data_IF_713933446940
#
_entry.id   IF_713933446940
#
_cell.length_a   1.000
_cell.length_b   1.000
_cell.length_c   1.000
_cell.angle_alpha   90.00
_cell.angle_beta   90.00
_cell.angle_gamma   90.00
#
_symmetry.space_group_name_H-M   'P 1'
#
loop_
_entity.id
_entity.type
_entity.pdbx_description
1 polymer ?
#
# COMPACT_ATOMS: atom_id res chain seq x y z
N UNK A 1 25.49 23.58 -18.88
CA UNK A 1 24.94 24.64 -17.92
C UNK A 1 24.44 25.75 -18.52
N UNK A 2 23.21 25.44 -17.99
CA UNK A 2 22.51 27.21 -18.32
C UNK A 2 21.12 26.82 -17.21
N UNK A 3 21.58 27.82 -16.10
CA UNK A 3 20.69 27.98 -15.10
C UNK A 3 19.56 28.80 -15.57
N UNK A 4 18.54 27.99 -15.70
CA UNK A 4 16.78 28.99 -15.82
C UNK A 4 16.68 29.18 -14.77
N UNK A 5 16.96 30.67 -13.88
CA UNK A 5 16.57 31.73 -12.90
C UNK A 5 14.55 31.55 -12.71
N UNK A 6 14.08 30.98 -11.93
CA UNK A 6 13.03 30.98 -11.79
C UNK A 6 12.53 32.62 -11.05
N UNK A 7 11.88 33.60 -12.23
CA UNK A 7 11.34 34.99 -11.68
C UNK A 7 10.50 34.87 -10.76
N UNK A 8 10.35 35.63 -9.88
CA UNK A 8 9.49 35.58 -8.30
C UNK A 8 8.38 36.43 -9.04
N UNK A 9 7.03 35.76 -8.92
CA UNK A 9 5.77 36.31 -9.03
C UNK A 9 5.27 37.44 -8.27
N UNK A 10 5.60 38.70 -8.19
CA UNK A 10 5.05 39.59 -7.34
C UNK A 10 3.04 39.54 -7.08
N UNK A 11 2.94 39.39 -6.39
CA UNK A 11 1.24 39.01 -6.32
C UNK A 11 1.12 40.66 -6.16
N UNK A 12 0.83 41.69 -6.45
CA UNK A 12 -0.13 42.68 -6.34
C UNK A 12 -1.27 43.10 -6.46
N UNK A 13 -1.31 42.97 -4.68
CA UNK A 13 -3.32 42.76 -4.44
C UNK A 13 -3.69 44.05 -4.57
N UNK A 14 -4.59 44.63 -5.53
CA UNK A 14 -5.36 46.18 -5.22
C UNK A 14 -6.59 45.64 -4.81
N UNK A 15 -6.36 46.29 -3.10
CA UNK A 15 -7.73 46.28 -2.51
C UNK A 15 -8.04 47.43 -3.05
N UNK A 16 -9.54 47.12 -3.21
CA UNK A 16 -10.62 48.36 -3.37
C UNK A 16 -11.88 48.51 -2.36
N UNK A 17 -11.73 49.04 -1.73
CA UNK A 17 -12.52 49.34 -0.23
C UNK A 17 -13.97 49.93 -0.57
N UNK A 18 -15.22 49.65 -0.10
CA UNK A 18 -16.57 50.55 0.54
C UNK A 18 -17.59 50.43 -1.19
N UNK A 19 -18.51 49.31 -0.89
CA UNK A 19 -19.93 50.23 -1.38
C UNK A 19 -20.75 49.14 -0.06
N UNK A 20 -21.29 49.17 1.24
CA UNK A 20 -22.61 48.61 1.28
C UNK A 20 -23.39 48.85 0.83
N UNK A 21 -24.21 47.96 0.48
CA UNK A 21 -25.89 48.40 -0.19
C UNK A 21 -26.52 46.79 -0.35
N UNK A 22 -27.56 47.03 0.04
CA UNK A 22 -28.88 46.20 0.87
C UNK A 22 -29.14 45.17 -0.56
N UNK A 23 -29.22 43.54 0.31
CA UNK A 23 -29.53 42.23 -0.34
C UNK A 23 -30.84 42.90 -1.35
N UNK A 24 -31.02 42.08 -2.41
CA UNK A 24 -32.16 42.05 -3.16
C UNK A 24 -31.77 40.54 -4.08
N UNK A 25 -32.40 39.28 -3.87
CA UNK A 25 -31.93 38.06 -4.35
C UNK A 25 -32.31 38.37 -6.05
N UNK A 26 -31.51 38.65 -6.83
CA UNK A 26 -31.29 38.15 -8.46
C UNK A 26 -30.32 37.70 -8.29
N UNK A 27 -30.09 35.89 -8.79
CA UNK A 27 -28.83 35.65 -9.21
C UNK A 27 -28.27 35.74 -10.71
N UNK A 28 -27.54 37.67 -10.47
CA UNK A 28 -27.42 37.51 -11.73
C UNK A 28 -26.09 36.75 -12.63
N UNK A 29 -26.76 35.21 -13.34
CA UNK A 29 -25.91 34.90 -14.42
C UNK A 29 -25.31 35.91 -15.19
N UNK A 30 -24.07 36.70 -14.67
CA UNK A 30 -23.14 37.40 -15.57
C UNK A 30 -22.98 36.54 -16.88
N UNK A 31 -23.35 36.70 -18.02
CA UNK A 31 -22.72 36.44 -18.85
C UNK A 31 -20.97 36.45 -19.34
N UNK A 32 -20.55 35.20 -19.11
CA UNK A 32 -19.18 35.02 -19.05
C UNK A 32 -18.32 35.83 -20.43
N UNK A 33 -17.90 37.05 -20.18
CA UNK A 33 -17.05 37.38 -21.25
C UNK A 33 -16.32 36.43 -21.65
N UNK A 34 -16.14 36.71 -23.00
CA UNK A 34 -15.02 36.01 -24.08
C UNK A 34 -13.78 36.97 -24.03
N UNK A 35 -12.72 35.50 -23.44
CA UNK A 35 -11.42 36.80 -23.22
C UNK A 35 -10.41 36.16 -24.71
N UNK A 36 -9.86 37.39 -24.87
CA UNK A 36 -9.15 37.52 -25.58
C UNK A 36 -7.73 37.51 -25.35
N UNK A 37 -7.14 38.06 -24.45
CA UNK A 37 -5.89 37.72 -23.73
C UNK A 37 -4.65 39.00 -24.20
N UNK A 38 -3.77 38.93 -23.87
CA UNK A 38 -3.05 40.16 -24.56
C UNK A 38 -1.26 39.41 -24.91
N UNK A 39 -1.25 39.94 -25.97
CA UNK A 39 0.18 39.11 -26.64
C UNK A 39 1.36 39.98 -27.27
N UNK A 40 2.84 40.21 -26.24
CA UNK A 40 3.56 41.19 -26.64
C UNK A 40 4.86 40.62 -26.03
N UNK A 41 6.20 41.57 -26.86
CA UNK A 41 7.13 40.97 -27.12
C UNK A 41 8.39 41.37 -25.65
N UNK A 42 8.91 40.67 -24.90
CA UNK A 42 9.01 40.95 -23.60
C UNK A 42 10.96 40.26 -24.01
N UNK A 43 12.23 41.00 -23.61
CA UNK A 43 13.26 40.68 -23.57
C UNK A 43 14.15 41.62 -24.37
N UNK A 44 15.45 42.02 -23.98
CA UNK A 44 16.17 42.39 -25.27
C UNK A 44 16.76 41.48 -26.15
N UNK A 45 17.29 40.10 -25.36
CA UNK A 45 18.16 39.20 -26.50
C UNK A 45 17.99 38.05 -25.30
N UNK A 46 17.56 37.08 -26.17
CA UNK A 46 16.62 37.07 -27.21
C UNK A 46 15.19 37.33 -26.52
N UNK A 47 14.14 37.90 -27.62
CA UNK A 47 13.23 38.87 -27.60
C UNK A 47 12.04 37.60 -27.55
N UNK A 48 11.28 37.47 -26.49
CA UNK A 48 10.39 36.36 -26.70
C UNK A 48 8.47 37.02 -26.35
N UNK A 49 7.80 36.21 -27.47
CA UNK A 49 6.74 36.18 -26.94
C UNK A 49 5.81 35.81 -25.61
N UNK A 50 5.30 36.48 -24.98
CA UNK A 50 4.87 36.49 -23.70
C UNK A 50 3.38 36.75 -23.94
N UNK A 51 2.58 35.83 -23.82
CA UNK A 51 0.79 35.80 -23.70
C UNK A 51 0.56 36.26 -22.00
N UNK A 52 -0.83 37.02 -22.15
CA UNK A 52 -1.32 37.58 -20.77
C UNK A 52 -2.54 37.30 -20.91
N UNK A 53 -3.39 36.64 -19.56
CA UNK A 53 -4.63 36.71 -20.00
C UNK A 53 -5.17 36.15 -18.00
N UNK A 54 -6.10 36.69 -17.78
CA UNK A 54 -7.05 36.41 -16.45
C UNK A 54 -7.35 34.97 -16.54
N UNK A 55 -6.96 34.43 -15.29
CA UNK A 55 -7.12 33.29 -15.14
C UNK A 55 -8.31 33.00 -13.54
N UNK A 56 -9.36 31.99 -13.65
CA UNK A 56 -9.91 31.99 -12.11
C UNK A 56 -9.15 31.15 -11.52
N UNK A 57 -8.53 31.71 -9.92
CA UNK A 57 -8.10 30.12 -9.20
C UNK A 57 -8.92 30.30 -7.94
N UNK A 58 -8.65 29.07 -7.72
CA UNK A 58 -9.44 28.55 -6.34
C UNK A 58 -8.29 29.06 -4.96
N UNK A 59 -8.84 30.38 -4.31
CA UNK A 59 -8.42 30.49 -3.10
C UNK A 59 -7.64 29.67 -1.99
N UNK A 60 -6.55 29.51 -1.17
CA UNK A 60 -6.44 28.48 0.17
C UNK A 60 -7.30 28.66 0.83
N UNK A 61 -8.49 29.62 0.97
CA UNK A 61 -9.58 29.77 1.55
C UNK A 61 -11.06 28.88 1.09
N UNK A 62 -11.08 28.97 -0.33
CA UNK A 62 -11.88 28.08 -1.11
C UNK A 62 -12.53 29.04 -1.73
N UNK A 63 -12.33 30.33 -1.82
CA UNK A 63 -13.43 31.29 -2.57
C UNK A 63 -12.49 31.60 -3.76
N UNK A 64 -13.16 31.63 -4.91
CA UNK A 64 -12.64 31.90 -6.25
C UNK A 64 -12.15 33.60 -6.14
N UNK A 65 -11.25 33.72 -6.86
CA UNK A 65 -10.22 34.90 -7.07
C UNK A 65 -9.81 34.93 -9.08
N UNK A 66 -9.60 36.29 -8.93
CA UNK A 66 -9.13 35.92 -10.64
C UNK A 66 -8.15 36.82 -10.93
N UNK A 67 -6.84 36.02 -10.96
CA UNK A 67 -5.35 36.40 -10.89
C UNK A 67 -4.96 36.49 -12.89
N UNK A 68 -4.14 37.64 -12.60
CA UNK A 68 -3.61 37.72 -14.36
C UNK A 68 -2.30 36.72 -14.80
N UNK A 69 -2.52 35.96 -15.20
CA UNK A 69 -1.58 35.05 -15.69
C UNK A 69 -0.29 35.45 -16.95
N UNK A 70 0.85 35.20 -16.71
CA UNK A 70 1.42 35.09 -18.29
C UNK A 70 2.39 34.12 -18.05
N UNK A 71 2.17 33.69 -19.74
CA UNK A 71 3.02 32.72 -20.20
C UNK A 71 4.21 33.06 -21.00
N UNK A 72 5.63 32.44 -21.16
CA UNK A 72 6.42 32.73 -22.42
C UNK A 72 6.06 31.72 -23.76
N UNK A 73 5.37 32.41 -24.51
CA UNK A 73 5.11 30.81 -25.49
C UNK A 73 6.28 30.75 -26.43
N UNK A 74 7.68 31.68 -26.93
CA UNK A 74 8.49 30.83 -27.50
C UNK A 74 9.11 32.00 -27.78
N UNK A 75 10.25 32.43 -28.96
CA UNK A 75 11.25 32.86 -28.96
C UNK A 75 10.47 33.90 -30.17
N UNK A 76 10.98 34.98 -30.43
CA UNK A 76 10.42 35.78 -31.73
C UNK A 76 11.26 35.58 -32.46
N UNK A 77 12.22 34.76 -32.50
CA UNK A 77 12.85 34.24 -34.02
C UNK A 77 12.37 33.01 -34.29
N UNK A 78 11.73 32.03 -33.56
CA UNK A 78 10.82 30.53 -33.80
C UNK A 78 9.75 30.72 -33.98
N UNK A 79 8.81 31.55 -33.46
CA UNK A 79 7.62 31.93 -33.83
C UNK A 79 7.22 33.23 -34.33
N UNK A 80 6.51 33.68 -35.58
CA UNK A 80 5.51 34.55 -35.99
C UNK A 80 4.57 34.98 -34.97
N UNK A 81 4.43 36.14 -34.81
CA UNK A 81 2.95 36.69 -34.59
C UNK A 81 1.98 35.79 -34.34
N UNK A 82 1.25 35.45 -36.21
CA UNK A 82 0.54 34.34 -36.12
C UNK A 82 0.64 33.01 -35.09
N UNK A 83 1.71 32.60 -35.13
CA UNK A 83 1.53 31.32 -34.30
C UNK A 83 1.72 31.46 -33.23
N UNK A 84 2.15 32.65 -32.56
CA UNK A 84 2.06 33.38 -30.79
C UNK A 84 0.48 33.01 -30.81
N UNK A 85 -0.03 33.95 -31.69
CA UNK A 85 -1.50 34.24 -31.28
C UNK A 85 -2.31 33.28 -31.11
N UNK A 86 -2.20 31.94 -32.00
CA UNK A 86 -2.62 30.81 -32.25
C UNK A 86 -2.90 30.08 -30.82
N UNK A 87 -1.37 30.58 -30.36
CA UNK A 87 -0.75 29.37 -29.23
C UNK A 87 -1.88 29.85 -27.98
N UNK A 88 -1.56 31.65 -28.02
CA UNK A 88 -2.70 32.30 -27.19
C UNK A 88 -4.17 32.00 -27.14
N UNK A 89 -4.92 31.52 -28.26
CA UNK A 89 -5.89 30.71 -28.08
C UNK A 89 -6.33 29.75 -28.01
N UNK A 90 -5.62 28.80 -28.51
CA UNK A 90 -5.79 27.22 -27.80
C UNK A 90 -5.44 27.37 -26.17
N UNK A 91 -4.74 28.11 -25.49
CA UNK A 91 -4.76 28.31 -24.02
C UNK A 91 -5.84 28.95 -23.76
N UNK A 92 -6.67 29.74 -24.39
CA UNK A 92 -7.67 30.43 -24.19
C UNK A 92 -9.19 29.35 -24.48
N UNK A 93 -9.16 28.87 -25.12
CA UNK A 93 -10.20 28.06 -25.65
C UNK A 93 -10.96 27.26 -24.78
N UNK A 94 -10.06 26.60 -23.61
CA UNK A 94 -11.22 26.23 -22.51
C UNK A 94 -11.64 27.09 -21.24
N UNK A 95 -10.97 28.03 -21.37
CA UNK A 95 -11.52 29.13 -20.29
C UNK A 95 -12.74 29.91 -20.95
N UNK A 96 -12.50 30.13 -22.38
CA UNK A 96 -13.58 30.29 -23.28
C UNK A 96 -14.71 29.29 -22.89
N UNK A 97 -14.76 28.10 -23.43
CA UNK A 97 -16.25 26.98 -23.35
C UNK A 97 -16.37 26.85 -21.96
N UNK A 98 -15.91 27.68 -20.67
CA UNK A 98 -16.39 27.37 -19.43
C UNK A 98 -15.91 25.88 -19.40
N UNK A 99 -14.61 25.03 -19.46
CA UNK A 99 -14.59 23.73 -19.19
C UNK A 99 -13.15 23.66 -18.47
N UNK A 100 -12.62 25.44 -18.25
CA UNK A 100 -11.37 25.35 -17.70
C UNK A 100 -11.64 25.17 -16.01
N UNK A 101 -10.92 24.26 -15.76
CA UNK A 101 -11.34 24.25 -13.80
C UNK A 101 -10.57 25.08 -13.52
N UNK A 102 -10.58 26.26 -12.71
CA UNK A 102 -9.91 27.41 -11.65
C UNK A 102 -8.77 25.84 -11.30
N UNK A 103 -7.58 26.80 -11.43
CA UNK A 103 -6.12 26.36 -11.10
C UNK A 103 -5.69 26.87 -10.00
N UNK A 104 -5.53 25.91 -8.72
CA UNK A 104 -5.22 26.03 -7.95
C UNK A 104 -3.66 26.52 -7.53
N UNK A 105 -3.89 27.26 -7.02
CA UNK A 105 -2.47 28.36 -6.32
C UNK A 105 -1.92 27.61 -5.01
N UNK A 106 -2.28 26.63 -4.27
CA UNK A 106 -2.19 25.87 -3.02
C UNK A 106 -0.94 25.20 -3.38
N UNK A 107 0.24 25.37 -2.68
CA UNK A 107 1.32 24.47 -2.42
C UNK A 107 1.03 22.94 -1.97
N UNK A 108 1.68 22.06 -2.51
CA UNK A 108 1.45 20.40 -1.93
C UNK A 108 1.35 20.53 -0.61
N UNK A 109 2.39 21.10 0.11
CA UNK A 109 2.38 21.35 1.73
C UNK A 109 1.49 21.70 1.81
N UNK A 110 0.72 22.80 1.56
CA UNK A 110 -0.19 23.48 2.44
C UNK A 110 -1.56 22.88 2.35
N UNK A 111 -1.73 21.90 0.95
CA UNK A 111 -2.61 20.98 0.34
C UNK A 111 -2.22 19.84 1.42
N UNK A 112 -1.98 19.58 2.17
CA UNK A 112 -1.39 18.22 2.59
C UNK A 112 -1.41 18.29 4.05
N UNK A 113 -1.18 19.59 4.78
CA UNK A 113 -1.16 20.07 6.26
C UNK A 113 -3.10 20.27 6.40
N UNK A 114 -3.42 21.77 5.51
CA UNK A 114 -5.12 21.92 6.28
C UNK A 114 -5.87 21.25 5.47
N UNK A 115 -5.95 20.47 4.15
CA UNK A 115 -6.64 19.65 3.59
C UNK A 115 -6.58 18.02 4.17
N UNK A 116 -5.56 17.68 3.96
CA UNK A 116 -5.55 16.08 3.59
C UNK A 116 -5.15 15.38 4.68
N UNK A 117 -4.30 15.79 5.63
CA UNK A 117 -4.50 15.30 7.10
C UNK A 117 -5.24 15.42 7.84
N UNK A 118 -6.12 16.80 8.27
CA UNK A 118 -6.99 16.89 9.05
C UNK A 118 -8.49 15.81 8.55
N UNK A 119 -8.59 15.92 7.51
CA UNK A 119 -9.64 15.56 6.53
C UNK A 119 -9.61 13.65 6.34
N UNK A 120 -8.85 13.41 5.57
CA UNK A 120 -8.58 11.97 4.74
C UNK A 120 -7.77 11.00 5.81
N UNK A 121 -6.79 11.78 6.35
CA UNK A 121 -6.41 10.50 7.37
C UNK A 121 -6.79 9.87 8.51
N UNK A 122 -7.94 10.70 9.57
CA UNK A 122 -8.36 10.06 10.30
C UNK A 122 -9.62 9.83 9.52
N UNK A 123 -10.01 9.20 8.54
CA UNK A 123 -10.89 8.05 7.80
C UNK A 123 -10.17 6.86 7.91
N UNK A 124 -9.09 6.69 8.09
CA UNK A 124 -8.16 5.87 7.39
C UNK A 124 -8.05 4.63 9.08
N UNK A 125 -7.59 3.44 8.92
CA UNK A 125 -7.25 2.18 9.76
C UNK A 125 -5.62 3.20 10.40
N UNK A 126 -5.53 2.92 11.30
CA UNK A 126 -4.24 3.60 12.27
C UNK A 126 -3.17 3.21 11.67
N UNK A 127 -2.83 1.94 11.23
CA UNK A 127 -1.45 1.57 10.30
C UNK A 127 -1.56 2.00 9.41
N UNK A 128 -2.17 2.36 8.67
CA UNK A 128 -2.27 2.99 7.05
C UNK A 128 -1.90 4.73 7.69
N UNK A 129 -2.52 4.94 7.79
CA UNK A 129 -1.93 6.30 8.59
C UNK A 129 -0.73 6.63 9.29
N UNK A 130 0.10 5.85 10.34
CA UNK A 130 1.18 5.62 10.47
C UNK A 130 1.92 5.94 9.11
N UNK A 131 1.79 4.76 8.30
CA UNK A 131 2.71 4.66 6.97
C UNK A 131 2.38 5.87 6.12
N UNK A 132 1.52 6.31 6.11
CA UNK A 132 0.75 7.38 5.17
C UNK A 132 1.52 9.18 5.67
N UNK A 133 1.89 9.15 6.96
CA UNK A 133 2.66 10.07 7.48
C UNK A 133 3.78 10.05 7.52
N UNK A 134 4.47 8.89 7.94
CA UNK A 134 5.97 8.43 7.66
C UNK A 134 6.16 8.63 6.16
N UNK A 135 5.86 8.49 4.86
CA UNK A 135 5.93 8.85 3.25
C UNK A 135 5.47 9.83 3.55
N UNK A 136 4.79 10.71 3.52
CA UNK A 136 4.24 12.07 3.21
C UNK A 136 5.70 12.94 4.28
N UNK A 137 6.45 12.65 4.98
CA UNK A 137 6.95 13.74 5.77
C UNK A 137 8.48 13.45 5.76
N UNK A 138 8.98 11.99 5.38
CA UNK A 138 10.27 11.69 5.03
C UNK A 138 10.60 11.89 3.27
N UNK A 139 9.59 11.12 2.31
CA UNK A 139 9.79 11.59 1.05
C UNK A 139 8.83 12.95 0.00
N UNK A 140 7.46 12.78 0.33
CA UNK A 140 6.71 13.43 -0.60
C UNK A 140 6.88 14.94 -0.44
N UNK A 141 6.22 14.97 0.95
CA UNK A 141 7.02 16.92 1.29
C UNK A 141 8.15 17.33 1.50
N UNK A 142 9.27 16.87 1.21
CA UNK A 142 10.45 17.28 0.94
C UNK A 142 10.90 17.68 -0.23
N UNK A 143 10.10 16.96 -1.32
CA UNK A 143 10.01 17.07 -2.62
C UNK A 143 9.41 17.58 -3.22
N UNK A 144 7.82 17.70 -2.65
CA UNK A 144 7.23 18.14 -3.87
C UNK A 144 6.39 19.58 -2.97
N UNK A 145 6.78 19.41 -1.47
CA UNK A 145 5.91 20.17 -0.34
C UNK A 145 5.94 21.85 -1.15
N UNK A 146 6.67 22.41 -1.69
CA UNK A 146 6.99 23.87 -2.08
C UNK A 146 6.36 23.78 -3.60
N UNK A 147 5.95 23.09 -4.06
CA UNK A 147 5.33 23.05 -5.60
C UNK A 147 3.71 23.33 -5.25
N UNK A 148 3.66 24.17 -6.05
CA UNK A 148 1.88 24.21 -6.47
C UNK A 148 1.55 22.95 -7.28
N UNK A 149 0.41 21.81 -6.60
CA UNK A 149 -0.30 21.27 -6.90
C UNK A 149 -0.46 20.91 -8.71
N UNK A 150 -1.14 22.61 -8.73
CA UNK A 150 -1.53 22.33 -10.06
C UNK A 150 -0.07 22.25 -11.59
N UNK A 151 1.01 22.08 -10.85
CA UNK A 151 2.57 22.48 -11.90
C UNK A 151 2.86 20.96 -11.50
N UNK A 152 2.48 20.37 -10.67
CA UNK A 152 3.23 18.63 -10.62
C UNK A 152 2.51 18.14 -12.18
N UNK A 153 3.60 17.86 -12.45
CA UNK A 153 3.37 17.31 -14.07
C UNK A 153 3.76 15.60 -13.69
N UNK A 154 3.07 14.77 -14.88
CA UNK A 154 3.82 13.13 -14.87
C UNK A 154 5.26 13.17 -15.17
N UNK A 155 5.74 13.63 -15.98
CA UNK A 155 7.24 13.74 -15.87
C UNK A 155 8.26 13.90 -14.71
N UNK A 156 7.64 14.75 -14.21
CA UNK A 156 8.12 15.37 -12.56
C UNK A 156 8.09 13.85 -11.61
N UNK A 157 6.96 13.43 -11.47
CA UNK A 157 6.39 12.17 -10.31
C UNK A 157 7.38 11.39 -11.07
N UNK A 158 7.47 10.80 -12.35
CA UNK A 158 7.89 9.88 -12.71
C UNK A 158 9.78 9.67 -12.68
N UNK A 159 9.90 10.96 -12.66
CA UNK A 159 11.56 11.11 -12.16
C UNK A 159 11.57 10.65 -10.89
N UNK A 160 10.70 10.93 -9.95
CA UNK A 160 10.98 10.88 -8.72
C UNK A 160 10.59 9.36 -8.16
N UNK A 161 10.07 8.40 -8.88
CA UNK A 161 10.08 7.26 -8.66
C UNK A 161 11.22 6.64 -9.19
N UNK A 162 11.89 7.32 -10.02
CA UNK A 162 13.21 6.18 -11.13
C UNK A 162 14.17 6.40 -10.21
N UNK A 163 14.34 7.73 -9.11
CA UNK A 163 15.09 8.62 -8.43
C UNK A 163 15.65 7.60 -7.18
N UNK A 164 13.59 7.60 -6.47
CA UNK A 164 13.58 6.63 -5.00
C UNK A 164 14.05 4.94 -5.48
N UNK A 165 14.57 4.28 -6.94
CA UNK A 165 14.67 2.91 -7.32
C UNK A 165 16.20 3.17 -7.44
N UNK A 166 16.78 4.22 -7.73
CA UNK A 166 17.75 4.72 -8.01
C UNK A 166 18.95 4.77 -6.87
N UNK A 167 18.17 5.16 -5.78
CA UNK A 167 18.70 5.55 -4.04
C UNK A 167 18.60 4.11 -3.50
N UNK A 168 18.14 2.98 -4.11
CA UNK A 168 18.10 1.55 -3.35
C UNK A 168 17.19 1.08 -2.54
N UNK A 169 16.13 2.27 -2.97
CA UNK A 169 14.28 1.57 -2.19
C UNK A 169 14.03 0.68 -2.82
N UNK A 170 13.47 -0.22 -2.44
CA UNK A 170 12.56 -1.47 -2.95
C UNK A 170 11.12 -1.04 -3.42
N UNK A 171 11.52 -2.08 -4.08
CA UNK A 171 10.20 -1.50 -5.65
C UNK A 171 8.93 -0.98 -4.79
N UNK A 172 8.22 -2.13 -3.44
CA UNK A 172 7.45 -1.95 -3.02
C UNK A 172 7.05 -0.62 -2.53
N UNK A 173 7.99 -0.09 -1.78
CA UNK A 173 8.16 1.30 -1.30
C UNK A 173 8.66 2.38 -2.35
N UNK A 174 8.79 2.61 -3.20
CA UNK A 174 8.76 3.32 -4.50
C UNK A 174 6.96 3.24 -5.10
N UNK A 175 6.72 2.12 -4.66
CA UNK A 175 5.62 1.55 -5.80
C UNK A 175 3.98 2.67 -4.24
N UNK A 176 4.29 2.49 -3.07
CA UNK A 176 3.80 2.69 -2.00
C UNK A 176 3.86 4.48 -2.43
N UNK A 177 4.87 4.80 -2.27
CA UNK A 177 5.07 6.24 -2.12
C UNK A 177 4.33 7.02 -3.56
N UNK A 178 4.56 6.39 -4.69
CA UNK A 178 3.19 6.62 -6.26
C UNK A 178 2.29 6.10 -5.86
N UNK A 179 1.53 5.51 -4.94
CA UNK A 179 0.12 5.47 -4.78
C UNK A 179 -0.53 6.49 -3.50
N UNK A 180 0.33 6.65 -2.49
CA UNK A 180 -0.08 8.47 -1.65
C UNK A 180 0.36 9.11 -2.37
N UNK A 181 1.09 9.49 -3.28
CA UNK A 181 0.98 10.53 -4.21
C UNK A 181 -0.53 10.82 -4.93
N UNK A 182 -0.54 9.51 -5.65
CA UNK A 182 -1.92 9.19 -6.36
C UNK A 182 -3.05 9.92 -5.72
N UNK A 183 -3.25 9.19 -4.65
CA UNK A 183 -4.03 9.09 -3.72
C UNK A 183 -4.34 11.20 -2.96
N UNK A 184 -3.67 11.29 -2.52
CA UNK A 184 -3.14 12.88 -2.62
C UNK A 184 -3.76 13.86 -3.67
N UNK A 185 -3.01 13.76 -4.33
CA UNK A 185 -3.64 14.13 -5.67
C UNK A 185 -4.87 14.06 -6.54
N UNK A 186 -5.11 12.96 -5.82
CA UNK A 186 -6.48 12.18 -6.57
C UNK A 186 -8.02 12.50 -5.47
N UNK A 187 -7.42 13.07 -4.47
CA UNK A 187 -8.43 13.68 -3.44
C UNK A 187 -8.37 15.27 -4.01
N UNK A 188 -7.37 16.03 -4.12
CA UNK A 188 -6.99 17.30 -4.39
C UNK A 188 -7.93 17.41 -5.68
N UNK A 189 -7.87 16.54 -6.88
CA UNK A 189 -8.88 16.71 -8.01
C UNK A 189 -10.45 16.12 -7.35
N UNK A 190 -10.72 15.11 -7.08
CA UNK A 190 -12.39 14.98 -6.44
C UNK A 190 -13.13 16.52 -5.69
N UNK A 191 -11.98 17.56 -5.22
CA UNK A 191 -12.21 18.60 -4.48
C UNK A 191 -12.11 19.63 -5.56
N UNK A 192 -11.78 19.53 -6.62
CA UNK A 192 -11.81 20.40 -7.43
C UNK A 192 -10.40 21.20 -7.14
N UNK A 193 -9.47 21.37 -6.72
CA UNK A 193 -7.91 21.61 -6.97
C UNK A 193 -7.67 21.20 -8.01
N UNK A 194 -7.43 20.04 -8.50
CA UNK A 194 -6.84 20.01 -10.01
C UNK A 194 -7.94 19.35 -11.09
N UNK A 195 -7.32 19.43 -12.39
CA UNK A 195 -8.35 19.25 -13.57
C UNK A 195 -8.15 17.68 -13.37
N UNK A 196 -6.69 16.86 -13.38
CA UNK A 196 -6.28 15.43 -13.55
C UNK A 196 -5.41 15.07 -12.37
N UNK A 197 -5.28 13.64 -12.20
CA UNK A 197 -4.43 13.37 -11.37
C UNK A 197 -3.09 13.02 -12.56
N UNK A 198 -1.98 13.59 -12.10
CA UNK A 198 -0.56 13.60 -12.84
C UNK A 198 0.06 11.95 -13.01
N UNK A 199 -0.59 11.21 -11.33
CA UNK A 199 0.43 10.25 -11.41
C UNK A 199 -0.64 8.52 -12.09
N UNK A 200 -1.69 9.28 -12.43
CA UNK A 200 -2.50 8.02 -13.35
C UNK A 200 -1.15 7.56 -14.68
N UNK A 201 -0.67 8.70 -15.30
CA UNK A 201 0.22 8.31 -16.27
C UNK A 201 1.47 7.93 -15.81
N UNK A 202 1.93 7.58 -14.63
CA UNK A 202 3.41 7.39 -13.93
C UNK A 202 3.18 5.39 -14.34
N UNK A 203 4.35 5.32 -15.02
CA UNK A 203 4.82 3.47 -14.90
C UNK A 203 5.27 3.25 -13.90
N UNK A 204 5.55 2.13 -13.75
CA UNK A 204 6.36 1.27 -12.67
C UNK A 204 7.28 0.74 -13.25
N UNK A 205 8.83 0.59 -13.33
CA UNK A 205 9.21 -0.61 -14.18
C UNK A 205 8.79 -1.49 -13.33
N UNK A 206 9.21 -2.63 -14.40
CA UNK A 206 9.19 -4.36 -14.08
C UNK A 206 9.55 -4.12 -13.00
N UNK A 207 8.66 -5.53 -12.21
CA UNK A 207 9.07 -5.70 -10.69
C UNK A 207 10.05 -6.88 -11.25
N UNK A 208 11.40 -7.16 -10.45
CA UNK A 208 12.02 -8.14 -10.27
C UNK A 208 11.51 -9.07 -9.59
N UNK A 209 11.54 -10.11 -9.66
CA UNK A 209 10.66 -11.34 -8.81
C UNK A 209 11.77 -11.88 -7.93
N UNK A 210 11.59 -11.02 -7.02
CA UNK A 210 12.52 -11.40 -5.44
C UNK A 210 11.97 -13.05 -5.38
N UNK A 211 12.87 -14.16 -4.85
CA UNK A 211 12.76 -14.88 -4.60
C UNK A 211 11.45 -14.96 -3.67
N UNK A 212 10.58 -16.06 -3.39
CA UNK A 212 9.80 -16.33 -2.19
C UNK A 212 10.00 -16.66 -1.02
N UNK A 213 9.79 -16.01 0.09
CA UNK A 213 10.01 -16.30 1.45
C UNK A 213 9.86 -17.61 1.40
N UNK A 214 10.70 -18.27 1.76
CA UNK A 214 10.93 -19.78 1.52
C UNK A 214 9.87 -20.27 3.17
N UNK A 215 9.33 -21.00 2.88
CA UNK A 215 8.64 -21.59 4.29
C UNK A 215 9.65 -22.78 5.01
N UNK A 216 9.50 -22.59 6.16
CA UNK A 216 10.44 -23.50 7.18
C UNK A 216 9.96 -25.15 7.29
N UNK A 217 10.51 -25.71 6.44
CA UNK A 217 10.45 -27.44 6.62
C UNK A 217 9.96 -27.74 8.38
N UNK A 218 9.11 -29.05 8.26
CA UNK A 218 9.38 -29.41 9.36
C UNK A 218 10.11 -29.43 10.51
N UNK A 219 10.90 -29.98 10.24
CA UNK A 219 12.51 -30.06 11.21
C UNK A 219 12.91 -28.69 11.74
N UNK A 220 12.69 -27.76 10.70
CA UNK A 220 13.05 -26.38 10.88
C UNK A 220 11.90 -25.79 11.74
N UNK A 221 10.92 -26.00 11.62
CA UNK A 221 10.16 -25.57 12.66
C UNK A 221 9.90 -25.84 14.14
N UNK A 222 9.91 -27.36 14.10
CA UNK A 222 10.74 -28.04 15.23
C UNK A 222 11.89 -27.65 16.21
N UNK A 223 12.78 -27.49 15.17
CA UNK A 223 13.97 -27.19 15.90
C UNK A 223 13.78 -25.45 16.35
N UNK A 224 13.44 -24.78 15.87
CA UNK A 224 12.74 -23.01 16.03
C UNK A 224 12.47 -23.88 17.67
N UNK A 225 10.77 -24.20 17.77
CA UNK A 225 9.74 -24.56 18.77
C UNK A 225 10.98 -24.61 20.13
N UNK A 226 12.29 -25.51 19.39
CA UNK A 226 12.67 -26.15 20.81
C UNK A 226 14.09 -25.29 21.63
N UNK A 227 14.30 -24.25 20.70
CA UNK A 227 15.14 -23.18 21.21
C UNK A 227 14.20 -21.79 21.64
N UNK A 228 12.94 -21.79 21.69
CA UNK A 228 12.24 -20.61 22.01
C UNK A 228 11.48 -21.11 23.46
N UNK A 229 11.95 -20.26 24.60
CA UNK A 229 11.25 -19.84 25.65
C UNK A 229 9.16 -19.66 25.91
N UNK A 230 8.91 -19.62 26.71
CA UNK A 230 7.37 -18.74 26.88
C UNK A 230 7.38 -17.65 26.78
N UNK A 231 6.62 -16.65 26.80
CA UNK A 231 5.38 -17.10 26.03
C UNK A 231 5.61 -17.24 24.50
N UNK A 232 6.83 -16.83 24.04
CA UNK A 232 6.95 -16.77 22.84
C UNK A 232 6.71 -17.88 22.14
N UNK A 233 7.44 -19.13 22.67
CA UNK A 233 7.00 -20.20 22.44
C UNK A 233 5.31 -20.60 21.66
N UNK A 234 4.37 -20.37 22.74
CA UNK A 234 3.23 -20.50 22.21
C UNK A 234 2.63 -19.20 21.21
N UNK A 235 3.17 -18.47 21.52
CA UNK A 235 2.54 -17.03 20.06
C UNK A 235 3.28 -17.75 19.31
N UNK A 236 4.27 -18.50 18.68
CA UNK A 236 4.94 -19.25 17.31
C UNK A 236 4.36 -20.54 16.85
N UNK A 237 3.81 -21.50 18.32
CA UNK A 237 2.64 -21.95 18.30
C UNK A 237 1.32 -22.01 17.30
N UNK A 238 0.78 -20.79 17.61
CA UNK A 238 -0.30 -20.31 17.58
C UNK A 238 -0.06 -19.78 15.94
N UNK A 239 0.90 -18.97 16.15
CA UNK A 239 1.30 -18.39 14.46
C UNK A 239 1.49 -19.38 13.53
N UNK A 240 2.39 -20.66 13.67
CA UNK A 240 2.86 -21.76 12.92
C UNK A 240 1.20 -22.95 12.64
N UNK A 241 0.52 -23.01 13.49
CA UNK A 241 -0.34 -24.44 13.34
C UNK A 241 -1.63 -23.68 13.45
N UNK A 242 -2.04 -22.58 13.78
CA UNK A 242 -3.64 -21.53 13.52
C UNK A 242 -3.30 -20.66 12.63
N UNK A 243 -2.38 -20.26 11.99
CA UNK A 243 -2.07 -19.68 10.80
C UNK A 243 -2.31 -18.15 10.95
N UNK A 244 -2.30 -17.45 12.40
CA UNK A 244 -3.07 -15.98 13.02
C UNK A 244 -1.89 -15.16 12.43
N UNK A 245 -2.21 -14.00 12.20
CA UNK A 245 -1.33 -12.32 12.02
C UNK A 245 -0.79 -12.44 13.27
N UNK A 246 0.38 -11.67 13.44
CA UNK A 246 1.27 -11.31 14.92
C UNK A 246 0.14 -10.12 14.99
N UNK A 247 -0.18 -9.39 14.73
CA UNK A 247 -1.44 -8.55 14.76
C UNK A 247 -2.80 -9.11 16.04
N UNK A 248 -2.82 -10.56 15.16
CA UNK A 248 -4.13 -11.11 15.31
C UNK A 248 -3.95 -12.09 16.72
N UNK A 249 -2.80 -12.21 16.97
CA UNK A 249 -2.19 -13.38 18.11
C UNK A 249 -2.27 -12.42 19.03
N UNK A 250 -1.55 -10.98 19.21
CA UNK A 250 -1.48 -9.79 20.16
C UNK A 250 -2.24 -8.96 20.47
N UNK A 251 -3.82 -9.32 19.43
CA UNK A 251 -5.10 -8.67 19.85
C UNK A 251 -6.07 -9.42 20.21
N UNK A 252 -5.71 -10.97 20.53
CA UNK A 252 -6.63 -12.13 20.88
C UNK A 252 -6.90 -12.45 22.33
N UNK A 253 -7.82 -12.00 22.85
CA UNK A 253 -8.52 -11.71 24.04
C UNK A 253 -8.99 -13.32 24.77
N UNK A 254 -9.35 -14.12 26.21
CA UNK A 254 -9.47 -15.05 26.46
C UNK A 254 -10.38 -15.58 26.21
N UNK A 255 -11.43 -14.32 26.56
CA UNK A 255 -13.09 -15.02 25.81
C UNK A 255 -13.75 -15.48 24.29
N UNK A 256 -12.44 -15.31 24.10
CA UNK A 256 -12.63 -15.40 22.34
C UNK A 256 -11.73 -16.92 22.32
N UNK A 257 -11.35 -17.47 23.64
CA UNK A 257 -10.00 -18.89 23.08
C UNK A 257 -11.39 -20.18 23.99
N UNK A 258 -11.96 -20.90 22.80
CA UNK A 258 -12.60 -21.99 23.56
C UNK A 258 -12.27 -23.10 23.48
N UNK A 259 -11.05 -23.47 24.57
CA UNK A 259 -10.49 -25.10 24.57
C UNK A 259 -10.93 -25.61 24.75
N UNK A 260 -12.47 -25.95 25.25
CA UNK A 260 -13.05 -27.20 24.83
C UNK A 260 -14.13 -27.42 23.96
N UNK A 261 -13.78 -26.35 22.88
CA UNK A 261 -14.54 -26.46 21.62
C UNK A 261 -13.52 -26.60 20.67
N UNK A 262 -11.89 -26.56 20.89
CA UNK A 262 -11.43 -26.33 20.16
C UNK A 262 -11.33 -25.60 19.14
N UNK A 263 -11.53 -24.42 19.56
CA UNK A 263 -11.81 -23.14 18.72
C UNK A 263 -11.26 -21.63 19.20
N UNK A 264 -10.95 -20.65 18.22
CA UNK A 264 -10.94 -19.78 18.36
C UNK A 264 -11.29 -18.18 17.59
N UNK A 265 -11.69 -17.85 18.17
CA UNK A 265 -12.40 -15.52 17.17
C UNK A 265 -11.36 -15.39 17.02
N UNK A 266 -11.26 -14.65 15.56
CA UNK A 266 -10.12 -13.83 15.38
C UNK A 266 -11.54 -12.25 14.93
N UNK A 267 -11.39 -11.12 16.02
CA UNK A 267 -12.13 -10.39 16.53
C UNK A 267 -11.38 -8.83 16.07
N UNK A 268 -10.13 -8.94 16.67
CA UNK A 268 -9.50 -7.74 17.10
C UNK A 268 -7.97 -7.95 16.29
N UNK A 269 -7.49 -7.03 15.87
CA UNK A 269 -6.00 -6.79 15.87
C UNK A 269 -5.18 -5.63 16.41
N UNK A 270 -3.60 -6.35 16.67
CA UNK A 270 -3.03 -5.05 17.89
C UNK A 270 -2.02 -4.77 16.57
N UNK A 271 -1.88 -3.29 16.60
CA UNK A 271 -0.70 -2.84 15.85
C UNK A 271 -0.23 -1.41 16.78
N UNK A 272 1.34 -1.76 17.13
CA UNK A 272 1.76 -1.05 18.30
C UNK A 272 1.26 -0.48 18.97
N UNK A 273 0.40 -1.49 19.56
CA UNK A 273 -0.20 -0.80 21.35
C UNK A 273 -2.06 -0.80 21.05
N UNK A 274 -2.28 -0.23 19.64
CA UNK A 274 -3.74 0.09 19.31
C UNK A 274 -3.92 -1.13 18.38
N UNK A 275 -5.55 -1.27 19.12
CA UNK A 275 -6.64 -2.24 18.93
C UNK A 275 -7.28 -1.74 17.77
N UNK A 276 -7.67 -2.60 16.82
CA UNK A 276 -8.67 -2.15 15.90
C UNK A 276 -9.19 -3.50 14.95
N UNK A 277 -9.84 -2.98 13.96
CA UNK A 277 -10.67 -4.33 13.52
C UNK A 277 -9.87 -4.86 12.23
N UNK A 278 -9.77 -6.23 12.07
CA UNK A 278 -9.41 -7.23 11.36
C UNK A 278 -9.02 -6.25 9.65
N UNK A 279 -8.14 -6.83 9.01
CA UNK A 279 -7.51 -5.60 7.65
C UNK A 279 -9.05 -5.89 6.66
N UNK A 280 -10.06 -7.58 7.06
CA UNK A 280 -11.32 -7.38 6.14
C UNK A 280 -12.11 -8.17 6.75
N UNK A 281 -13.43 -8.32 6.49
CA UNK A 281 -14.47 -8.98 7.16
C UNK A 281 -14.20 -10.43 6.63
N UNK A 282 -13.37 -10.76 5.78
CA UNK A 282 -13.14 -13.00 5.49
C UNK A 282 -11.87 -12.84 6.91
N UNK A 283 -11.65 -11.75 7.64
CA UNK A 283 -10.36 -12.24 8.47
C UNK A 283 -10.63 -12.25 9.54
N UNK A 284 -12.06 -12.00 9.86
CA UNK A 284 -12.92 -12.08 11.08
C UNK A 284 -13.53 -13.67 11.05
N UNK A 285 -13.08 -14.52 11.49
CA UNK A 285 -13.51 -15.94 11.51
C UNK A 285 -13.45 -16.51 12.63
N UNK A 286 -13.92 -17.64 12.82
CA UNK A 286 -13.49 -18.79 13.73
C UNK A 286 -12.21 -19.54 13.02
N UNK A 287 -11.92 -19.98 14.07
CA UNK A 287 -10.50 -20.91 13.76
C UNK A 287 -10.22 -22.54 15.00
N UNK A 288 -10.43 -23.10 14.08
CA UNK A 288 -10.28 -24.62 14.49
C UNK A 288 -8.41 -24.63 14.81
N UNK A 289 -8.32 -25.42 16.39
CA UNK A 289 -7.14 -25.22 17.14
C UNK A 289 -6.88 -27.13 16.87
N UNK A 290 -5.52 -27.11 16.66
CA UNK A 290 -4.91 -27.95 17.02
C UNK A 290 -4.73 -28.75 18.17
N UNK A 291 -4.94 -30.05 18.60
CA UNK A 291 -4.69 -30.41 20.03
C UNK A 291 -3.04 -29.79 21.00
N UNK A 292 -2.08 -29.95 20.25
CA UNK A 292 -1.23 -29.34 20.25
C UNK A 292 -1.50 -27.83 21.18
N UNK A 293 -2.23 -27.10 19.50
CA UNK A 293 -2.66 -25.42 20.07
C UNK A 293 -3.31 -25.57 21.40
N UNK A 294 -4.30 -26.06 21.46
CA UNK A 294 -5.25 -26.37 22.74
C UNK A 294 -4.14 -26.36 24.04
N UNK A 295 -3.68 -27.52 23.66
CA UNK A 295 -2.82 -27.54 24.88
C UNK A 295 -1.26 -26.74 25.62
N UNK A 296 -1.15 -26.17 24.56
CA UNK A 296 0.30 -24.79 24.26
C UNK A 296 -0.59 -23.35 25.38
N UNK A 297 -2.33 -23.47 24.48
CA UNK A 297 -3.49 -22.45 24.97
C UNK A 297 -3.20 -22.51 26.73
N UNK A 298 -3.54 -23.61 27.31
CA UNK A 298 -4.28 -23.92 28.62
C UNK A 298 -2.88 -24.14 29.12
N UNK A 299 -1.51 -24.54 28.90
CA UNK A 299 -0.36 -24.17 29.76
C UNK A 299 -0.33 -22.75 29.92
N UNK A 300 0.07 -22.12 28.97
CA UNK A 300 0.32 -20.39 29.17
C UNK A 300 -1.12 -20.24 29.84
N UNK A 301 -2.53 -20.32 29.80
CA UNK A 301 -3.03 -20.06 30.73
C UNK A 301 -3.21 -19.62 32.41
N UNK A 302 -2.67 -20.94 32.74
CA UNK A 302 -2.21 -20.98 34.27
C UNK A 302 -0.52 -20.85 34.17
N UNK A 303 -0.13 -19.46 34.00
CA UNK A 303 0.46 -18.87 34.09
C UNK A 303 0.57 -17.24 34.30
N UNK A 304 -1.17 -16.88 33.00
CA UNK A 304 -0.91 -15.89 33.38
C UNK A 304 -2.06 -15.37 34.67
N UNK A 305 -1.85 -13.96 35.11
CA UNK A 305 -2.41 -13.21 36.22
C UNK A 305 -4.27 -13.27 36.13
N UNK A 306 -4.18 -12.73 34.76
CA UNK A 306 -5.20 -12.48 34.51
C UNK A 306 -5.86 -13.07 33.39
N UNK A 307 -7.16 -13.91 33.44
CA UNK A 307 -7.83 -14.54 32.92
C UNK A 307 -9.33 -14.39 32.21
N UNK A 308 -9.50 -13.34 32.87
CA UNK A 308 -11.04 -13.09 32.17
C UNK A 308 -11.01 -13.20 30.98
N UNK A 309 -12.88 -12.45 30.62
CA UNK A 309 -13.12 -12.39 29.04
C UNK A 309 -11.94 -11.76 28.38
N UNK A 310 -12.20 -10.19 28.88
CA UNK A 310 -11.29 -9.16 28.32
C UNK A 310 -9.75 -8.99 28.34
N UNK A 311 -9.20 -9.89 29.18
CA UNK A 311 -8.08 -10.00 29.05
C UNK A 311 -7.23 -10.45 28.18
N UNK A 312 -6.52 -9.88 27.63
CA UNK A 312 -5.49 -10.90 26.36
C UNK A 312 -4.92 -11.94 26.86
N UNK A 313 -4.44 -12.79 25.41
CA UNK A 313 -3.90 -13.69 25.76
C UNK A 313 -2.48 -13.59 26.27
N UNK A 314 -1.96 -12.79 25.16
CA UNK A 314 -0.18 -12.48 25.72
C UNK A 314 -0.31 -10.63 25.60
N UNK A 315 -0.10 -10.65 27.11
CA UNK A 315 0.31 -9.39 27.65
C UNK A 315 1.50 -9.20 28.41
N UNK A 316 2.06 -7.98 28.39
CA UNK A 316 3.56 -7.77 29.41
C UNK A 316 3.13 -7.75 30.95
N UNK A 317 1.96 -7.90 31.22
CA UNK A 317 1.23 -7.70 32.72
C UNK A 317 0.32 -6.35 32.26
N UNK A 318 -0.71 -5.79 33.42
CA UNK A 318 -1.59 -5.02 33.27
C UNK A 318 -2.51 -5.01 32.25
N UNK A 319 -2.77 -6.37 31.19
CA UNK A 319 -3.71 -6.49 30.06
C UNK A 319 -2.41 -5.51 28.95
N UNK A 320 -1.76 -5.26 29.09
CA UNK A 320 -0.40 -4.34 27.84
C UNK A 320 -0.33 -5.60 27.20
N UNK A 321 -0.08 -4.98 26.02
CA UNK A 321 0.03 -5.89 24.62
C UNK A 321 1.17 -5.71 24.41
N UNK A 322 2.12 -6.73 23.94
CA UNK A 322 3.20 -7.20 23.57
C UNK A 322 3.73 -6.47 22.13
N UNK A 323 4.90 -5.91 21.97
CA UNK A 323 5.52 -5.12 21.01
C UNK A 323 5.67 -6.46 19.67
N UNK A 324 5.52 -6.69 18.52
CA UNK A 324 5.23 -7.36 17.60
C UNK A 324 6.67 -7.22 17.18
N UNK A 325 7.58 -5.93 17.11
CA UNK A 325 8.80 -5.56 16.19
C UNK A 325 9.65 -5.77 17.72
N UNK A 326 9.31 -5.71 19.18
CA UNK A 326 10.53 -6.38 20.04
C UNK A 326 10.37 -7.90 20.17
N UNK A 327 9.50 -8.67 19.54
CA UNK A 327 9.21 -9.92 19.73
C UNK A 327 10.05 -10.53 18.17
N UNK A 328 9.75 -10.14 17.33
CA UNK A 328 10.36 -9.93 16.12
C UNK A 328 11.97 -9.97 16.33
N UNK A 329 12.75 -8.79 16.79
CA UNK A 329 14.01 -8.29 16.78
C UNK A 329 15.55 -8.61 17.88
N UNK A 330 13.86 -9.20 18.73
CA UNK A 330 14.73 -9.70 19.86
C UNK A 330 14.73 -11.27 20.65
N UNK A 331 13.55 -11.89 20.07
CA UNK A 331 13.01 -13.54 20.64
C UNK A 331 13.08 -14.25 19.55
N UNK A 332 12.67 -13.81 18.48
CA UNK A 332 12.51 -14.77 17.28
C UNK A 332 13.38 -14.72 16.37
N UNK A 333 14.43 -13.59 16.04
CA UNK A 333 15.84 -13.74 16.14
C UNK A 333 17.06 -14.20 16.43
N UNK A 334 16.71 -14.07 18.11
CA UNK A 334 17.86 -15.06 18.47
C UNK A 334 17.34 -16.34 19.07
N UNK A 335 16.17 -16.92 18.85
CA UNK A 335 15.87 -18.33 18.87
C UNK A 335 16.08 -18.83 17.37
N UNK A 336 15.75 -17.95 15.75
CA UNK A 336 16.71 -18.46 14.82
C UNK A 336 18.25 -18.56 14.90
N UNK A 337 19.17 -18.29 15.41
CA UNK A 337 20.22 -18.27 15.57
C UNK A 337 20.78 -18.87 16.08
N UNK A 338 20.13 -19.50 17.31
CA UNK A 338 20.06 -20.88 18.58
C UNK A 338 19.92 -21.92 17.75
N UNK A 339 18.93 -21.85 16.71
CA UNK A 339 18.17 -23.19 16.05
C UNK A 339 19.52 -22.95 14.68
N UNK A 340 20.19 -22.01 14.27
CA UNK A 340 21.00 -22.23 13.08
C UNK A 340 20.02 -21.94 11.94
N UNK A 341 18.76 -21.52 11.99
CA UNK A 341 18.17 -21.22 11.23
C UNK A 341 18.71 -19.38 10.56
N UNK A 342 18.29 -19.63 9.48
CA UNK A 342 18.28 -18.22 8.75
C UNK A 342 17.39 -17.50 9.61
N UNK A 343 17.32 -16.05 9.31
CA UNK A 343 16.45 -15.06 9.74
C UNK A 343 14.77 -15.08 9.14
N UNK A 344 13.57 -15.37 10.69
CA UNK A 344 12.87 -14.89 9.88
C UNK A 344 11.62 -14.16 10.18
N UNK A 345 10.56 -13.44 9.69
CA UNK A 345 9.86 -12.90 10.66
C UNK A 345 7.95 -13.99 10.92
N UNK A 346 6.93 -13.16 11.21
CA UNK A 346 6.08 -13.84 12.06
C UNK A 346 5.53 -14.05 10.44
N UNK A 347 5.19 -13.37 9.41
CA UNK A 347 4.86 -13.74 8.75
C UNK A 347 5.44 -15.27 7.68
N UNK A 348 6.67 -15.39 7.62
CA UNK A 348 7.09 -16.37 7.35
C UNK A 348 6.35 -17.88 8.21
N UNK A 349 6.29 -17.53 9.37
CA UNK A 349 5.41 -18.78 10.26
C UNK A 349 3.95 -19.39 9.43
N UNK A 350 3.74 -18.26 8.89
CA UNK A 350 1.68 -18.04 8.40
C UNK A 350 2.47 -19.12 7.18
N UNK A 351 3.03 -18.02 6.37
CA UNK A 351 3.65 -18.57 5.51
C UNK A 351 4.23 -20.29 5.13
N UNK A 352 4.44 -20.87 6.14
CA UNK A 352 4.84 -22.15 6.85
C UNK A 352 3.65 -23.32 7.05
N UNK A 353 2.27 -22.39 7.59
CA UNK A 353 0.95 -23.27 8.05
C UNK A 353 0.44 -23.27 6.22
N UNK A 354 0.78 -22.00 5.51
CA UNK A 354 -0.07 -22.21 4.59
C UNK A 354 0.71 -23.44 3.32
N UNK A 355 1.64 -23.63 3.42
CA UNK A 355 2.31 -24.23 2.46
C UNK A 355 2.46 -25.58 3.25
N UNK A 356 2.23 -25.99 4.12
CA UNK A 356 2.48 -27.58 5.23
C UNK A 356 1.07 -27.71 4.83
N UNK A 357 -0.28 -26.76 4.71
CA UNK A 357 -1.48 -27.54 4.40
C UNK A 357 -1.58 -27.92 2.66
N UNK A 358 -0.60 -27.15 2.00
CA UNK A 358 -0.91 -27.66 0.76
C UNK A 358 -0.46 -28.69 0.32
N UNK A 359 0.94 -28.99 1.16
CA UNK A 359 1.54 -30.56 1.14
C UNK A 359 0.43 -31.32 1.38
N UNK A 360 -0.01 -31.07 2.23
CA UNK A 360 -1.34 -32.35 3.01
C UNK A 360 -2.30 -32.36 1.89
N UNK A 361 -2.33 -31.74 1.13
CA UNK A 361 -3.70 -32.06 -0.02
C UNK A 361 -4.77 -31.25 0.27
N UNK A 362 -4.64 -29.86 1.60
CA UNK A 362 -5.78 -29.01 1.59
C UNK A 362 -5.98 -28.84 0.38
N UNK A 363 -7.82 -28.52 0.53
CA UNK A 363 -8.55 -28.05 -0.92
C UNK A 363 -7.95 -26.87 -0.22
N UNK A 364 -7.93 -25.20 -1.21
CA UNK A 364 -7.83 -24.52 -2.04
C UNK A 364 -8.31 -22.98 -0.98
N UNK A 365 -9.88 -23.94 -1.41
CA UNK A 365 -11.21 -22.89 -0.62
C UNK A 365 -11.10 -23.30 1.03
N UNK A 366 -10.56 -24.12 1.05
CA UNK A 366 -10.39 -24.51 2.73
C UNK A 366 -9.18 -24.02 3.50
N UNK A 367 -8.08 -23.75 2.69
CA UNK A 367 -6.93 -22.98 3.09
C UNK A 367 -7.55 -21.46 3.08
N UNK A 368 -8.07 -20.91 1.97
CA UNK A 368 -8.65 -19.26 1.95
C UNK A 368 -9.38 -19.34 3.26
N UNK A 369 -9.76 -20.04 3.47
CA UNK A 369 -11.04 -19.59 4.78
C UNK A 369 -10.10 -19.98 6.06
N UNK A 370 -9.52 -21.00 6.23
CA UNK A 370 -8.68 -20.70 7.30
C UNK A 370 -7.79 -19.77 7.30
N UNK A 371 -6.91 -19.37 6.48
CA UNK A 371 -6.18 -18.27 6.49
C UNK A 371 -6.89 -16.30 6.57
N UNK A 372 -8.16 -16.85 6.37
CA UNK A 372 -9.00 -15.25 6.39
C UNK A 372 -8.51 -14.69 5.19
N UNK A 373 -8.13 -15.06 4.01
CA UNK A 373 -7.72 -14.87 2.77
C UNK A 373 -8.90 -14.15 1.96
N UNK A 374 -8.65 -12.73 1.78
CA UNK A 374 -10.30 -12.42 0.98
C UNK A 374 -10.48 -12.41 -1.27
N UNK A 375 -9.04 -12.53 -1.18
CA UNK A 375 -8.79 -13.37 -2.24
C UNK A 375 -7.92 -14.68 -2.66
N UNK A 376 -8.19 -15.48 -3.36
CA UNK A 376 -7.47 -16.76 -3.70
C UNK A 376 -6.04 -16.49 -4.36
N UNK A 377 -6.07 -15.51 -5.03
CA UNK A 377 -5.05 -15.03 -5.56
C UNK A 377 -3.84 -15.07 -4.66
N UNK A 378 -4.44 -14.46 -3.17
CA UNK A 378 -3.30 -14.43 -2.23
C UNK A 378 -2.63 -15.24 -1.56
N UNK A 379 -4.16 -16.83 -2.15
CA UNK A 379 -3.52 -18.04 -1.47
C UNK A 379 -2.18 -18.43 -2.47
N UNK A 380 -2.86 -18.65 -3.79
CA UNK A 380 -1.99 -19.04 -4.91
C UNK A 380 -1.05 -18.51 -5.33
N UNK A 381 -0.78 -16.97 -5.10
CA UNK A 381 0.85 -16.18 -5.07
C UNK A 381 1.97 -17.69 -4.08
N UNK A 382 1.97 -18.22 -3.18
CA UNK A 382 2.56 -18.63 -2.61
C UNK A 382 3.14 -19.92 -3.15
N UNK A 383 2.08 -20.37 -4.53
CA UNK A 383 2.62 -21.91 -5.23
C UNK A 383 3.20 -21.88 -6.46
N UNK A 384 3.72 -20.28 -6.91
CA UNK A 384 4.58 -20.35 -8.20
C UNK A 384 5.62 -21.64 -8.27
N UNK A 385 5.64 -23.19 -7.85
CA UNK A 385 6.27 -23.81 -8.46
C UNK A 385 5.80 -24.78 -9.31
N UNK A 386 7.26 -25.38 -10.03
CA UNK A 386 6.74 -26.83 -11.10
C UNK A 386 6.32 -27.68 -10.53
N UNK A 387 5.43 -28.16 -11.05
CA UNK A 387 4.35 -29.21 -10.88
C UNK A 387 4.29 -30.38 -9.95
N UNK A 388 3.41 -29.89 -8.59
CA UNK A 388 3.56 -30.79 -7.56
C UNK A 388 3.58 -31.79 -7.53
N UNK A 389 4.05 -32.89 -6.58
CA UNK A 389 3.52 -34.59 -6.46
C UNK A 389 2.18 -34.55 -6.15
N UNK A 390 1.53 -33.74 -5.74
CA UNK A 390 -0.08 -33.29 -5.65
C UNK A 390 -0.34 -33.27 -6.67
N UNK A 391 -0.17 -32.79 -7.53
CA UNK A 391 -1.22 -32.24 -8.78
C UNK A 391 -0.75 -33.26 -10.19
N UNK A 392 0.01 -34.32 -10.15
CA UNK A 392 0.50 -35.43 -10.78
C UNK A 392 -0.34 -36.66 -10.24
N UNK A 393 -0.51 -36.32 -8.70
CA UNK A 393 -1.84 -37.41 -7.86
C UNK A 393 -2.94 -37.27 -8.52
N UNK A 394 -3.20 -35.87 -8.52
CA UNK A 394 -4.63 -35.87 -8.82
C UNK A 394 -4.92 -35.88 -10.13
N UNK A 395 -4.20 -35.73 -11.04
CA UNK A 395 -4.35 -35.87 -12.32
C UNK A 395 -4.31 -37.97 -12.75
N UNK A 396 -3.19 -38.51 -11.97
CA UNK A 396 -3.22 -39.77 -11.86
C UNK A 396 -4.65 -40.21 -11.35
N UNK A 397 -5.40 -40.09 -10.39
CA UNK A 397 -6.60 -39.98 -9.85
C UNK A 397 -7.93 -40.22 -10.66
N UNK A 398 -7.70 -38.82 -11.74
CA UNK A 398 -8.84 -38.72 -12.63
C UNK A 398 -8.59 -39.72 -13.78
N UNK A 399 -7.46 -40.08 -13.78
CA UNK A 399 -7.09 -40.95 -14.96
C UNK A 399 -7.59 -42.33 -14.39
N UNK A 400 -7.70 -42.28 -13.43
CA UNK A 400 -8.17 -43.70 -12.76
C UNK A 400 -9.33 -44.00 -12.37
N UNK A 401 -10.45 -42.79 -12.34
CA UNK A 401 -11.86 -42.72 -12.18
C UNK A 401 -12.52 -43.17 -13.90
N UNK A 402 -12.31 -42.20 -14.33
CA UNK A 402 -12.29 -42.04 -16.15
C UNK A 402 -11.76 -43.09 -16.81
N UNK A 403 -10.84 -44.05 -17.09
CA UNK A 403 -10.49 -44.77 -17.13
C UNK A 403 -9.47 -46.31 -16.65
N UNK A 404 -10.90 -47.00 -15.62
CA UNK A 404 -10.20 -47.97 -14.87
C UNK A 404 -9.11 -48.97 -15.34
N UNK A 405 -9.00 -49.23 -16.18
CA UNK A 405 -8.37 -50.05 -17.03
C UNK A 405 -7.38 -50.00 -17.69
N UNK A 406 -6.91 -48.68 -17.34
CA UNK A 406 -5.55 -48.18 -18.15
C UNK A 406 -4.36 -48.36 -16.89
N UNK A 407 -3.53 -49.57 -17.01
CA UNK A 407 -2.05 -49.29 -16.04
C UNK A 407 -1.43 -48.16 -16.12
N UNK A 408 -1.54 -48.40 -15.06
CA UNK A 408 -0.09 -46.79 -14.29
C UNK A 408 1.03 -47.35 -14.74
N UNK A 409 1.58 -46.52 -16.06
CA UNK A 409 2.38 -46.59 -16.43
C UNK A 409 4.23 -45.80 -15.74
N UNK A 410 3.51 -45.45 -14.72
CA UNK A 410 4.76 -44.60 -13.52
C UNK A 410 5.33 -45.25 -12.44
N UNK A 411 4.64 -46.59 -12.16
CA UNK A 411 5.59 -47.23 -10.76
C UNK A 411 6.23 -48.07 -10.93
N UNK A 412 7.31 -48.00 -12.11
CA UNK A 412 8.35 -49.47 -12.17
C UNK A 412 9.89 -48.53 -12.76
N UNK A 413 10.46 -47.29 -11.88
CA UNK A 413 11.27 -46.97 -12.17
C UNK A 413 12.03 -46.48 -10.75
N UNK A 414 12.09 -47.91 -10.09
CA UNK A 414 12.76 -47.98 -8.76
C UNK A 414 13.19 -49.68 -8.37
N UNK A 415 14.27 -50.03 -8.73
CA UNK A 415 14.47 -51.38 -7.80
C UNK A 415 14.58 -53.22 -8.67
N UNK A 416 15.64 -52.83 -9.44
CA UNK A 416 16.34 -54.30 -9.44
C UNK A 416 17.36 -53.93 -10.21
N UNK A 417 18.04 -53.90 -9.12
CA UNK A 417 20.01 -54.43 -9.16
C UNK A 417 19.77 -56.49 -8.40
N UNK A 418 19.60 -57.10 -8.85
CA UNK A 418 20.14 -58.47 -8.84
C UNK A 418 20.71 -58.96 -9.56
N UNK A 419 22.00 -59.48 -8.51
CA UNK A 419 23.13 -59.94 -9.26
C UNK A 419 23.23 -61.25 -9.43
N UNK A 420 23.51 -61.46 -10.57
CA UNK A 420 23.47 -63.45 -10.90
C UNK A 420 24.94 -63.09 -11.16
N UNK A 421 25.06 -63.57 -10.02
CA UNK A 421 26.45 -64.69 -10.09
C UNK A 421 26.30 -66.05 -10.92
N UNK A 422 27.19 -65.86 -12.11
CA UNK A 422 27.63 -67.15 -13.47
C UNK A 422 28.70 -67.86 -11.91
N UNK A 423 28.38 -69.32 -11.72
CA UNK A 423 28.96 -70.59 -11.93
C UNK A 423 28.66 -71.61 -12.37
N UNK A 424 29.49 -71.69 -13.36
CA UNK A 424 30.16 -73.07 -14.70
C UNK A 424 29.08 -73.22 -15.85
#
# INVERSE_FOLDING_TARGET
MSSLQTLDCEVRIDGDARKTGRANGKVNMARRRHQIGCLFVRGKRPKVWVARWRERVLTSRGSMSTILRSEVLGTVSELSKRQAQNLLEDRLRPVNRGRAVPRSNISFRRFVEDEFRPLVLPTLKFATREIYTLLLDKHLLPRFGEECIADIATPEVQRFVLEKLKEGYAWETASHMRHLLSKVLGTAKDWRYLADNPVLGVEMPERKLKRPHKALSIEEARMLLSKMNEPERTITIVATLAGLRIGEILGLRWGRVHLDQCTLEVEETCYKGVFGTPKSKASRRGTPLAPVVVQALDTHRLRCMDTSANALVFSKGDNEPLSADNLRKKRLASACRRAGLRRIDWHTLRHTYSTLLHDLGTPIRVQQTLLGHSSAATTMDVYTHPVSASERDAVSRLGEVLFPTVPNLHHNAAGTETGGTLTQ
#
